data_IF_700005388700
#
_entry.id   IF_700005388700
#
_cell.length_a   1.000
_cell.length_b   1.000
_cell.length_c   1.000
_cell.angle_alpha   90.00
_cell.angle_beta   90.00
_cell.angle_gamma   90.00
#
_symmetry.space_group_name_H-M   'P 1'
#
loop_
_entity.id
_entity.type
_entity.pdbx_description
1 polymer ?
#
# COMPACT_ATOMS: atom_id res chain seq x y z
N UNK A 1 22.98 -13.39 -36.51
CA UNK A 1 22.43 -12.21 -36.06
C UNK A 1 21.56 -12.34 -35.35
N UNK A 2 21.64 -11.85 -34.38
CA UNK A 2 19.56 -11.68 -33.43
C UNK A 2 20.87 -9.91 -32.32
N UNK A 3 20.49 -8.96 -32.67
CA UNK A 3 20.86 -7.91 -32.25
C UNK A 3 20.29 -7.63 -30.76
N UNK A 4 20.43 -8.17 -29.98
CA UNK A 4 20.01 -7.27 -28.45
C UNK A 4 19.94 -5.98 -28.35
N UNK A 5 18.70 -5.28 -28.28
CA UNK A 5 18.39 -4.16 -28.30
C UNK A 5 18.82 -3.53 -26.63
N UNK A 6 19.98 -3.19 -26.33
CA UNK A 6 20.03 -2.47 -24.94
C UNK A 6 19.01 -1.43 -24.82
N UNK A 7 18.37 -1.77 -23.30
CA UNK A 7 17.58 -1.20 -22.85
C UNK A 7 18.27 0.29 -22.45
N UNK A 8 17.93 1.53 -22.99
CA UNK A 8 18.59 2.67 -22.44
C UNK A 8 18.09 2.83 -20.64
N UNK A 9 19.32 3.27 -19.95
CA UNK A 9 19.44 3.08 -18.88
C UNK A 9 18.77 4.55 -18.53
N UNK A 10 17.05 4.58 -18.05
CA UNK A 10 16.15 5.62 -18.16
C UNK A 10 17.35 6.71 -17.25
N UNK A 11 17.24 7.89 -17.32
CA UNK A 11 18.11 8.90 -16.25
C UNK A 11 17.08 9.32 -15.27
N UNK A 12 17.45 8.65 -14.45
CA UNK A 12 16.62 9.38 -13.05
C UNK A 12 17.10 10.67 -12.59
N UNK A 13 16.15 11.76 -12.72
CA UNK A 13 16.48 13.13 -12.33
C UNK A 13 16.24 12.77 -10.58
N UNK A 14 17.12 12.86 -9.82
CA UNK A 14 17.41 13.49 -8.65
C UNK A 14 16.33 14.36 -7.99
N UNK A 15 14.99 13.87 -7.28
CA UNK A 15 14.28 14.73 -6.66
C UNK A 15 14.65 15.16 -5.40
N UNK A 16 15.31 16.56 -4.75
CA UNK A 16 15.95 16.53 -3.51
C UNK A 16 14.77 17.24 -2.94
N UNK A 17 13.94 16.19 -1.99
CA UNK A 17 12.68 17.34 -0.53
C UNK A 17 13.62 17.94 0.30
N UNK A 18 12.76 18.68 0.46
CA UNK A 18 13.61 19.88 1.54
C UNK A 18 12.37 20.43 2.30
N UNK A 19 13.05 20.19 3.32
CA UNK A 19 11.91 20.31 4.72
C UNK A 19 11.58 22.35 4.57
N UNK A 20 10.20 22.62 4.43
CA UNK A 20 9.73 24.09 4.02
C UNK A 20 9.20 24.31 5.67
N UNK A 21 9.90 25.01 6.40
CA UNK A 21 9.65 25.62 7.46
C UNK A 21 8.16 25.94 7.62
N UNK A 22 7.76 26.74 6.93
CA UNK A 22 6.14 27.35 7.01
C UNK A 22 5.31 26.13 5.91
N UNK A 23 5.44 24.89 5.60
CA UNK A 23 4.89 23.86 5.84
C UNK A 23 4.14 23.80 7.18
N UNK A 24 2.66 23.51 7.37
CA UNK A 24 1.95 22.97 8.71
C UNK A 24 1.02 22.26 8.42
N UNK A 25 1.11 20.98 9.12
CA UNK A 25 -0.24 20.00 8.74
C UNK A 25 -0.74 20.20 10.13
N UNK A 26 -2.42 21.05 9.92
CA UNK A 26 -3.57 21.07 10.83
C UNK A 26 -4.35 20.06 10.60
N UNK A 27 -5.05 19.53 11.93
CA UNK A 27 -5.94 18.68 11.67
C UNK A 27 -7.25 19.73 11.43
N UNK A 28 -8.01 19.33 10.08
CA UNK A 28 -9.04 20.41 10.01
C UNK A 28 -10.60 19.52 10.46
N UNK A 29 -10.36 18.34 10.23
CA UNK A 29 -11.71 17.90 10.00
C UNK A 29 -11.35 16.48 10.71
N UNK A 30 -11.99 15.34 11.21
CA UNK A 30 -12.35 13.85 11.92
C UNK A 30 -13.89 13.09 11.57
N UNK A 31 -13.43 12.22 10.90
CA UNK A 31 -14.82 11.45 10.36
C UNK A 31 -13.94 9.65 10.89
N UNK A 32 -14.89 9.12 10.96
CA UNK A 32 -14.65 8.08 11.27
C UNK A 32 -15.01 7.16 10.09
N UNK A 33 -13.65 6.52 9.35
CA UNK A 33 -13.95 5.88 8.44
C UNK A 33 -14.55 4.03 8.26
N UNK A 34 -15.97 4.05 8.65
CA UNK A 34 -16.56 2.87 8.42
C UNK A 34 -16.72 2.27 6.88
N UNK A 35 -16.87 1.06 6.97
CA UNK A 35 -16.86 0.92 5.44
C UNK A 35 -18.58 0.84 5.26
N UNK A 36 -18.78 1.45 3.50
CA UNK A 36 -19.98 1.15 3.59
C UNK A 36 -21.10 0.06 3.58
N UNK A 37 -20.31 -1.38 3.60
CA UNK A 37 -20.59 -2.55 3.76
C UNK A 37 -20.89 -3.03 5.24
N UNK A 38 -20.41 -2.43 6.07
CA UNK A 38 -20.15 -2.58 7.81
C UNK A 38 -19.10 -3.22 7.43
N UNK A 39 -19.33 -4.64 8.51
CA UNK A 39 -18.60 -5.68 9.15
C UNK A 39 -18.78 -6.93 7.68
N UNK A 40 -17.59 -8.05 7.52
CA UNK A 40 -17.94 -9.13 6.83
C UNK A 40 -17.21 -10.38 7.19
N UNK A 41 -17.55 -11.04 8.65
CA UNK A 41 -17.36 -11.85 9.12
C UNK A 41 -16.78 -12.60 8.06
N UNK A 42 -17.13 -13.35 6.99
CA UNK A 42 -16.97 -14.27 6.07
C UNK A 42 -15.54 -13.99 5.95
N UNK A 43 -15.14 -12.69 5.18
CA UNK A 43 -13.77 -12.39 4.99
C UNK A 43 -12.45 -12.00 6.24
N UNK A 44 -13.07 -12.01 7.33
CA UNK A 44 -12.68 -11.15 8.63
C UNK A 44 -12.24 -10.04 8.39
N UNK A 45 -13.46 -9.23 7.96
CA UNK A 45 -13.08 -7.40 7.94
C UNK A 45 -14.13 -6.76 8.86
N UNK A 46 -13.40 -6.10 9.13
CA UNK A 46 -13.83 -5.25 10.56
C UNK A 46 -15.19 -4.58 9.85
N UNK A 47 -15.55 -3.55 10.50
CA UNK A 47 -16.77 -2.32 10.16
C UNK A 47 -16.05 -1.39 10.03
N UNK A 48 -14.69 -1.23 10.18
CA UNK A 48 -14.31 0.47 10.10
C UNK A 48 -12.62 -0.08 9.61
N UNK A 49 -12.01 1.33 8.80
CA UNK A 49 -10.56 1.40 9.06
C UNK A 49 -10.17 0.83 10.35
N UNK A 50 -8.68 -0.17 10.35
CA UNK A 50 -8.43 0.10 11.63
C UNK A 50 -6.53 0.97 11.48
N UNK A 51 -5.61 0.56 11.47
CA UNK A 51 -4.56 1.00 11.64
C UNK A 51 -3.89 1.68 10.04
N UNK A 52 -4.51 2.77 9.49
CA UNK A 52 -4.23 3.12 8.05
C UNK A 52 -2.66 3.59 8.39
N UNK A 53 -1.61 3.27 7.90
CA UNK A 53 -0.15 3.49 7.69
C UNK A 53 0.08 4.45 6.67
N UNK A 54 -0.45 4.60 5.61
CA UNK A 54 -0.39 4.96 4.22
C UNK A 54 -1.09 5.49 3.31
N UNK A 55 -1.34 6.00 2.39
CA UNK A 55 -2.14 6.76 1.41
C UNK A 55 -2.03 7.88 0.27
N UNK A 56 -2.47 7.20 -0.85
CA UNK A 56 -1.35 8.23 -2.26
C UNK A 56 -3.31 8.01 -3.20
N UNK A 57 -3.14 8.84 -3.75
CA UNK A 57 -4.16 9.18 -5.14
C UNK A 57 -3.88 7.90 -5.80
N UNK A 58 -5.01 7.43 -6.04
CA UNK A 58 -5.49 6.12 -7.07
C UNK A 58 -6.83 7.18 -8.07
N UNK A 59 -6.46 7.20 -9.27
CA UNK A 59 -7.48 8.28 -10.20
C UNK A 59 -8.01 9.27 -9.35
N UNK A 60 -9.15 9.03 -9.14
CA UNK A 60 -10.30 10.23 -8.12
C UNK A 60 -10.22 9.57 -7.13
N UNK A 61 -9.90 8.68 -5.77
CA UNK A 61 -10.16 8.01 -5.00
C UNK A 61 -8.53 7.98 -4.14
N UNK A 62 -8.80 8.40 -2.90
CA UNK A 62 -7.12 8.08 -1.76
C UNK A 62 -7.39 6.34 -1.80
N UNK A 63 -6.65 5.70 -2.15
CA UNK A 63 -6.03 4.32 -1.58
C UNK A 63 -5.12 4.40 -0.28
N UNK A 64 -5.77 3.47 0.81
CA UNK A 64 -4.84 3.91 1.82
C UNK A 64 -4.75 2.33 2.17
N UNK A 65 -3.70 1.87 2.56
CA UNK A 65 -3.17 0.59 3.34
C UNK A 65 -3.27 0.59 4.98
N UNK A 66 -3.42 -0.71 5.17
CA UNK A 66 -3.42 -0.72 6.67
C UNK A 66 -2.31 -1.52 7.02
N UNK A 67 -1.87 -1.35 8.52
CA UNK A 67 -1.01 -2.21 9.25
C UNK A 67 -1.33 -3.57 9.56
N UNK A 68 -2.82 -3.56 10.43
CA UNK A 68 -3.15 -4.96 11.19
C UNK A 68 -4.43 -5.28 10.38
N UNK A 69 -4.53 -4.66 8.99
CA UNK A 69 -5.51 -5.86 8.43
C UNK A 69 -5.22 -5.82 6.64
N UNK A 70 -5.47 -7.00 6.46
CA UNK A 70 -5.40 -7.69 4.31
C UNK A 70 -6.36 -6.87 3.56
N UNK A 71 -6.53 -5.49 3.97
CA UNK A 71 -7.70 -4.62 2.77
C UNK A 71 -7.05 -3.23 2.88
N UNK A 72 -7.11 -3.30 1.29
CA UNK A 72 -6.75 -1.95 0.23
C UNK A 72 -8.11 -1.32 0.52
N UNK A 73 -8.22 0.04 1.40
CA UNK A 73 -9.14 0.41 1.61
C UNK A 73 -9.22 1.86 0.56
N UNK A 74 -10.41 1.92 -0.28
CA UNK A 74 -10.55 3.33 -1.19
C UNK A 74 -11.42 4.28 -0.46
N UNK A 75 -11.00 5.55 -0.58
CA UNK A 75 -12.15 6.54 -0.10
C UNK A 75 -12.31 7.93 -1.05
N UNK A 76 -13.50 7.63 -1.15
CA UNK A 76 -13.93 8.89 -2.21
C UNK A 76 -13.80 10.41 -1.38
N UNK A 77 -13.26 11.03 -1.58
CA UNK A 77 -13.02 12.14 -0.97
C UNK A 77 -14.16 13.33 -0.95
N UNK A 78 -14.80 13.27 -2.06
CA UNK A 78 -16.02 14.03 -2.01
C UNK A 78 -17.20 13.38 -0.98
N UNK A 79 -17.30 12.61 -1.07
CA UNK A 79 -18.68 11.91 -0.60
C UNK A 79 -18.06 11.20 0.84
N UNK A 80 -16.87 10.82 1.21
CA UNK A 80 -15.93 10.07 2.03
C UNK A 80 -16.67 8.64 2.04
N UNK A 81 -16.88 8.26 1.11
CA UNK A 81 -17.15 6.81 0.86
C UNK A 81 -16.27 6.11 1.18
N UNK A 82 -16.54 5.41 1.98
CA UNK A 82 -15.11 4.40 2.44
C UNK A 82 -15.28 2.39 1.61
N UNK A 83 -14.25 2.24 0.91
CA UNK A 83 -14.65 0.91 0.01
C UNK A 83 -13.23 0.09 0.33
N UNK A 84 -13.59 -1.12 0.65
CA UNK A 84 -12.67 -2.31 1.10
C UNK A 84 -11.94 -3.38 -0.31
N UNK A 85 -10.98 -3.13 -0.65
CA UNK A 85 -10.93 -4.29 -2.22
C UNK A 85 -9.98 -5.62 -0.36
N UNK A 86 -10.44 -6.95 -0.81
CA UNK A 86 -9.86 -7.78 0.07
C UNK A 86 -8.20 -8.41 -0.73
N UNK A 87 -7.40 -8.03 0.10
CA UNK A 87 -5.61 -8.97 0.06
C UNK A 87 -5.94 -10.34 0.20
N UNK A 88 -4.83 -10.68 -0.20
CA UNK A 88 -4.60 -12.37 0.26
C UNK A 88 -5.05 -12.56 1.90
N UNK A 89 -5.20 -13.24 2.28
CA UNK A 89 -4.75 -13.84 3.86
C UNK A 89 -4.09 -14.07 4.08
N UNK A 90 -3.67 -13.73 5.54
CA UNK A 90 -2.74 -15.06 5.83
C UNK A 90 -2.93 -16.05 6.61
N UNK A 91 -1.98 -16.41 7.53
CA UNK A 91 -2.08 -17.84 7.73
C UNK A 91 -3.66 -17.63 8.44
N UNK A 92 -4.34 -19.34 8.30
CA UNK A 92 -5.43 -19.92 8.71
C UNK A 92 -6.54 -18.74 8.27
N UNK A 93 -6.73 -18.07 7.05
CA UNK A 93 -7.56 -17.16 6.19
C UNK A 93 -7.50 -15.88 6.98
N UNK A 94 -6.76 -15.32 7.94
CA UNK A 94 -6.97 -14.19 9.04
C UNK A 94 -6.27 -13.09 7.88
N UNK A 95 -7.47 -12.21 8.33
CA UNK A 95 -6.95 -10.84 7.47
C UNK A 95 -6.94 -9.79 8.69
N UNK A 96 -7.16 -10.05 10.07
CA UNK A 96 -7.12 -8.97 10.97
C UNK A 96 -6.05 -9.38 12.21
N UNK A 97 -5.11 -8.40 12.16
CA UNK A 97 -4.05 -9.37 12.83
C UNK A 97 -3.64 -8.57 14.39
N UNK A 98 -3.91 -9.11 14.99
CA UNK A 98 -3.51 -8.41 16.90
C UNK A 98 -2.93 -9.34 17.54
N UNK A 99 -2.31 -8.59 18.84
CA UNK A 99 -2.14 -9.81 19.69
C UNK A 99 -2.87 -10.58 20.56
N UNK A 100 -4.08 -10.34 20.46
CA UNK A 100 -5.18 -11.28 21.10
C UNK A 100 -5.44 -12.56 20.06
N UNK A 101 -5.41 -12.24 18.98
CA UNK A 101 -5.29 -13.70 17.94
C UNK A 101 -3.60 -14.23 17.98
N UNK A 102 -2.60 -12.96 18.46
CA UNK A 102 -1.19 -14.01 18.46
C UNK A 102 -0.75 -14.31 16.82
N UNK A 103 -1.48 -13.18 15.91
CA UNK A 103 -1.43 -13.68 14.65
C UNK A 103 -0.72 -12.52 14.05
N UNK A 104 0.44 -11.55 14.89
CA UNK A 104 0.64 -10.52 14.23
C UNK A 104 2.16 -10.74 12.80
N UNK A 105 2.70 -11.67 13.06
CA UNK A 105 3.85 -12.02 12.29
C UNK A 105 3.31 -12.49 10.97
N UNK A 106 2.01 -12.80 10.73
CA UNK A 106 1.09 -13.35 9.07
C UNK A 106 0.89 -11.65 8.18
N UNK A 107 1.01 -10.82 9.34
CA UNK A 107 0.70 -10.09 8.25
C UNK A 107 1.32 -9.44 7.46
N UNK A 108 0.91 -8.51 6.27
CA UNK A 108 1.89 -8.32 5.52
C UNK A 108 2.46 -6.63 5.66
N UNK A 109 2.32 -6.15 7.05
CA UNK A 109 2.85 -4.77 7.51
C UNK A 109 3.41 -3.93 6.12
N UNK A 110 1.91 -3.03 5.61
CA UNK A 110 2.28 -2.34 4.66
C UNK A 110 2.15 -0.94 5.10
N UNK A 111 3.43 -0.46 4.94
CA UNK A 111 3.91 1.07 5.68
C UNK A 111 4.15 2.14 5.02
N UNK A 112 4.10 1.85 3.65
CA UNK A 112 4.43 3.58 2.47
C UNK A 112 3.79 2.90 1.23
N UNK A 113 3.15 3.67 0.42
CA UNK A 113 2.62 3.71 -0.50
C UNK A 113 2.61 4.63 -1.24
N UNK A 114 2.71 4.67 -2.72
CA UNK A 114 3.05 5.86 -3.70
C UNK A 114 2.18 5.34 -4.93
N UNK A 115 1.67 5.84 -6.23
CA UNK A 115 1.03 5.63 -7.40
C UNK A 115 2.02 6.42 -8.09
N UNK A 116 2.38 5.78 -9.07
CA UNK A 116 3.21 5.89 -10.53
C UNK A 116 2.31 5.98 -11.64
N UNK A 117 2.82 6.98 -12.54
CA UNK A 117 2.31 6.65 -13.79
C UNK A 117 2.97 5.84 -15.00
N UNK A 118 2.64 4.98 -15.40
CA UNK A 118 2.76 3.75 -16.10
C UNK A 118 2.36 4.20 -17.82
N UNK A 119 2.71 3.51 -18.92
CA UNK A 119 2.28 3.35 -19.85
C UNK A 119 0.78 2.33 -20.12
N UNK A 120 0.60 2.13 -19.34
CA UNK A 120 -0.84 1.40 -19.03
C UNK A 120 -2.08 2.17 -18.15
N UNK A 121 -1.53 3.30 -17.90
CA UNK A 121 -1.85 3.83 -16.71
C UNK A 121 -1.42 3.92 -15.30
N UNK A 122 -2.12 4.87 -14.57
CA UNK A 122 -1.62 4.65 -12.94
C UNK A 122 -1.35 3.01 -12.54
N UNK A 123 -0.30 2.90 -11.47
CA UNK A 123 -0.04 1.87 -10.89
C UNK A 123 0.48 1.98 -9.22
N UNK A 124 -0.49 2.35 -8.94
CA UNK A 124 -0.20 1.98 -7.03
C UNK A 124 0.85 0.80 -6.34
N UNK A 125 1.32 1.49 -6.34
CA UNK A 125 2.49 0.73 -4.62
C UNK A 125 2.44 0.86 -3.34
N UNK A 126 2.29 -0.43 -3.27
CA UNK A 126 2.65 -0.13 -1.32
C UNK A 126 3.30 -1.62 -1.11
N UNK A 127 4.41 -0.71 0.30
CA UNK A 127 5.75 -1.35 0.28
C UNK A 127 5.66 -2.76 1.86
N UNK A 128 5.85 -3.41 1.75
CA UNK A 128 5.95 -3.94 3.21
C UNK A 128 7.24 -3.17 4.07
N UNK A 129 7.15 -3.46 5.72
CA UNK A 129 7.83 -3.12 5.88
C UNK A 129 9.45 -3.60 5.88
N UNK A 130 9.71 -4.51 5.16
CA UNK A 130 10.63 -5.01 4.90
C UNK A 130 11.50 -5.61 6.06
N UNK A 131 11.22 -5.50 7.71
CA UNK A 131 11.43 -5.80 8.83
C UNK A 131 11.73 -7.55 8.83
N UNK A 132 11.44 -8.03 7.88
CA UNK A 132 11.61 -9.57 7.95
C UNK A 132 11.19 -9.88 6.37
N UNK A 133 12.12 -11.29 5.97
CA UNK A 133 12.03 -11.62 4.42
C UNK A 133 10.84 -11.61 3.97
N UNK A 134 9.88 -12.46 4.75
CA UNK A 134 8.26 -12.46 4.64
C UNK A 134 7.22 -11.03 4.40
N UNK A 135 7.85 -9.93 4.85
CA UNK A 135 7.56 -8.47 4.64
C UNK A 135 8.35 -8.24 3.14
N UNK A 136 9.49 -8.44 2.31
CA UNK A 136 9.69 -7.58 1.18
C UNK A 136 9.17 -8.09 -0.29
N UNK A 137 7.83 -7.43 0.33
CA UNK A 137 6.87 -7.71 -0.74
C UNK A 137 6.23 -6.46 -1.02
N UNK A 138 6.17 -6.20 -2.24
CA UNK A 138 4.93 -4.79 -3.00
C UNK A 138 3.62 -5.53 -3.32
N UNK A 139 2.68 -4.74 -2.86
CA UNK A 139 1.16 -5.03 -3.08
C UNK A 139 1.19 -3.91 -4.78
N UNK A 140 0.87 -4.37 -5.46
CA UNK A 140 0.57 -3.66 -6.93
C UNK A 140 -0.92 -3.98 -7.50
N UNK A 141 -1.17 -2.27 -7.59
CA UNK A 141 -3.06 -2.41 -8.02
C UNK A 141 -2.62 -1.12 -9.56
N UNK A 142 -3.49 -2.04 -10.10
CA UNK A 142 -3.54 -1.27 -11.38
C UNK A 142 -4.86 -0.44 -11.46
N UNK A 143 -4.96 0.52 -11.56
CA UNK A 143 -5.99 1.97 -11.84
C UNK A 143 -7.16 1.44 -12.33
N UNK A 144 -7.07 0.67 -13.20
CA UNK A 144 -8.02 -0.43 -14.63
C UNK A 144 -8.43 -1.12 -14.20
N UNK A 145 -7.63 -1.62 -13.26
CA UNK A 145 -8.21 -2.70 -12.50
C UNK A 145 -8.00 -3.18 -11.28
N UNK A 146 -8.56 -2.13 -10.05
CA UNK A 146 -8.58 -2.06 -8.72
C UNK A 146 -8.57 -3.59 -7.69
N UNK A 147 -9.29 -4.14 -8.60
CA UNK A 147 -10.22 -5.21 -7.89
C UNK A 147 -9.18 -6.12 -7.79
N UNK A 148 -8.18 -6.17 -8.78
CA UNK A 148 -7.09 -7.52 -8.50
C UNK A 148 -5.70 -7.60 -8.31
N UNK A 149 -5.49 -6.87 -6.91
CA UNK A 149 -4.29 -6.87 -6.56
C UNK A 149 -3.37 -7.81 -6.55
N UNK A 150 -1.87 -7.99 -7.21
CA UNK A 150 -1.02 -8.32 -7.13
C UNK A 150 0.49 -7.97 -6.09
N UNK A 151 0.58 -9.45 -5.10
CA UNK A 151 1.85 -9.37 -4.23
C UNK A 151 2.70 -9.63 -5.12
N UNK A 152 3.59 -8.89 -5.14
CA UNK A 152 5.59 -9.86 -5.29
C UNK A 152 6.24 -9.52 -4.63
N UNK A 153 7.26 -10.33 -4.58
CA UNK A 153 8.69 -10.64 -3.76
C UNK A 153 9.52 -9.24 -4.00
N UNK A 154 10.00 -8.80 -3.38
CA UNK A 154 10.80 -7.83 -3.79
C UNK A 154 12.11 -7.52 -3.15
N UNK A 155 12.56 -8.61 -2.62
CA UNK A 155 14.06 -8.89 -1.64
C UNK A 155 15.36 -8.20 -2.55
N UNK A 156 15.23 -8.62 -3.99
CA UNK A 156 16.31 -7.65 -4.61
C UNK A 156 16.46 -6.43 -3.94
N UNK A 157 14.75 -5.64 -4.60
CA UNK A 157 14.51 -3.82 -4.17
C UNK A 157 15.60 -3.46 -2.65
N UNK A 158 14.58 -4.72 -1.55
CA UNK A 158 14.98 -4.30 -0.21
C UNK A 158 16.53 -4.30 0.21
N UNK A 159 16.91 -5.29 -0.75
CA UNK A 159 18.78 -5.10 -0.91
C UNK A 159 19.27 -3.91 -0.72
N UNK A 160 19.10 -3.51 -2.28
CA UNK A 160 19.42 -2.16 -2.61
C UNK A 160 18.96 -0.95 -1.95
N UNK A 161 18.05 -0.46 -1.73
CA UNK A 161 17.30 0.23 -0.64
C UNK A 161 18.12 0.31 0.67
N UNK A 162 18.74 -0.68 1.25
CA UNK A 162 19.23 -0.84 2.71
C UNK A 162 20.97 -0.53 2.18
N UNK A 163 21.14 -0.72 0.71
CA UNK A 163 22.53 -0.45 0.48
C UNK A 163 22.38 1.06 0.16
N UNK A 164 21.75 1.92 -0.07
CA UNK A 164 21.92 3.16 -0.19
C UNK A 164 21.44 3.99 1.08
N UNK A 165 20.59 3.41 2.36
CA UNK A 165 20.42 4.20 3.19
C UNK A 165 21.44 4.10 4.33
N UNK A 166 22.39 3.04 4.10
CA UNK A 166 23.43 3.02 5.26
C UNK A 166 24.79 3.83 4.57
N UNK A 167 24.87 4.30 4.18
CA UNK A 167 25.47 5.55 3.62
C UNK A 167 25.73 6.79 4.72
#
# INVERSE_FOLDING_TARGET
MMGGKALSEATVSIIQAKRDPALKAIVQKRISLFYSQGADLSNDRPAHVRAGSSLSWLGDKLALVQDDANFLVFIDPDSLTVEAITLAAGEAGARQFDDLRGNKRFKLDLEACTTVPTPNGDLFLAFGSGSMAQREQILMVQASDPTTPTLKQASALYAQLRAYTSL
#
